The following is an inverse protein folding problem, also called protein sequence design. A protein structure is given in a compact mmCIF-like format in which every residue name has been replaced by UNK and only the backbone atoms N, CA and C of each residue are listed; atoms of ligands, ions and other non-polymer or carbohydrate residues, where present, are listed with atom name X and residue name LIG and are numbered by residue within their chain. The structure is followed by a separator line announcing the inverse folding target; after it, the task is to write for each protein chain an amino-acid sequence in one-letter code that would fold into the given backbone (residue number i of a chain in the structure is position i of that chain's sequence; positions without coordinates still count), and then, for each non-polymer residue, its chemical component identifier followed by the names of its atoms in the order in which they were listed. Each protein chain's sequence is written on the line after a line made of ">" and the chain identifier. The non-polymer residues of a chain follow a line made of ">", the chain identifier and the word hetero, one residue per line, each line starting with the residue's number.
data_IF_006094974372
#
_entry.id   IF_006094974372
#
_cell.length_a   1.000
_cell.length_b   1.000
_cell.length_c   1.000
_cell.angle_alpha   90.00
_cell.angle_beta   90.00
_cell.angle_gamma   90.00
#
_symmetry.space_group_name_H-M   'P 1'
#
loop_
_entity.id
_entity.type
_entity.pdbx_description
1 polymer ?
#
# COMPACT_ATOMS: atom_id res chain seq x y z
N UNK A 1 17.84 21.67 -13.30
CA UNK A 1 16.57 21.61 -12.74
C UNK A 1 16.30 20.09 -11.56
N UNK A 2 16.23 20.54 -10.57
CA UNK A 2 15.31 19.54 -9.53
C UNK A 2 14.10 19.63 -9.24
N UNK A 3 12.90 19.28 -9.89
CA UNK A 3 11.67 19.24 -9.41
C UNK A 3 11.38 18.41 -8.12
N UNK A 4 10.96 19.32 -6.72
CA UNK A 4 10.65 19.04 -5.62
C UNK A 4 9.71 18.37 -6.10
N UNK A 5 8.82 17.56 -6.01
CA UNK A 5 7.69 16.88 -6.07
C UNK A 5 7.22 16.83 -4.61
N UNK A 6 6.58 18.08 -4.39
CA UNK A 6 5.43 18.13 -3.34
C UNK A 6 4.43 17.56 -4.16
N UNK A 7 4.05 15.98 -3.81
CA UNK A 7 2.54 15.11 -4.18
C UNK A 7 1.49 14.71 -3.31
N UNK A 8 0.39 15.49 -3.20
CA UNK A 8 -0.31 15.11 -2.18
C UNK A 8 -0.74 13.71 -2.45
N UNK A 9 -0.34 12.96 -1.58
CA UNK A 9 0.19 11.07 -1.41
C UNK A 9 -1.21 10.26 -0.50
N UNK A 10 -2.18 10.46 0.01
CA UNK A 10 -2.94 9.56 0.78
C UNK A 10 -3.81 10.12 1.23
N UNK A 11 -5.26 9.56 1.06
CA UNK A 11 -6.56 9.92 1.42
C UNK A 11 -6.88 8.77 2.60
N UNK A 12 -7.19 9.66 3.53
CA UNK A 12 -7.15 9.03 5.30
C UNK A 12 -9.06 8.91 4.89
N UNK A 13 -9.26 7.23 5.36
CA UNK A 13 -10.67 7.09 5.76
C UNK A 13 -11.19 6.71 6.49
N UNK A 14 -12.38 6.98 7.06
CA UNK A 14 -12.87 6.58 8.85
C UNK A 14 -14.05 5.92 8.66
N UNK A 15 -13.58 4.76 7.92
CA UNK A 15 -15.16 3.41 7.65
C UNK A 15 -14.97 2.83 8.77
N UNK A 16 -14.34 2.96 9.82
CA UNK A 16 -14.46 2.49 11.03
C UNK A 16 -15.37 3.25 11.96
N UNK A 17 -16.40 4.22 11.64
CA UNK A 17 -16.86 5.11 12.23
C UNK A 17 -18.21 4.73 11.35
N UNK A 18 -18.52 3.69 10.36
CA UNK A 18 -19.62 3.71 9.69
C UNK A 18 -19.63 2.15 9.04
N UNK A 19 -20.06 1.63 9.80
CA UNK A 19 -19.69 0.00 9.84
C UNK A 19 -21.14 -0.55 8.52
N UNK A 20 -21.66 0.50 8.63
CA UNK A 20 -23.04 -0.20 7.09
C UNK A 20 -22.35 0.76 5.83
N UNK A 21 -21.19 1.23 5.96
CA UNK A 21 -20.72 2.22 4.43
C UNK A 21 -20.07 1.51 3.88
N UNK A 22 -20.53 0.96 2.84
CA UNK A 22 -19.39 0.08 1.79
C UNK A 22 -18.13 1.07 1.33
N UNK A 23 -17.11 -0.04 2.01
CA UNK A 23 -15.42 0.21 1.69
C UNK A 23 -15.12 0.69 0.21
N UNK A 24 -16.02 0.19 -0.67
CA UNK A 24 -15.50 0.32 -2.28
C UNK A 24 -15.59 1.84 -2.47
N UNK A 25 -13.90 2.31 -3.16
CA UNK A 25 -14.18 3.47 -3.68
C UNK A 25 -14.65 3.54 -5.34
N UNK A 26 -15.29 4.69 -5.28
CA UNK A 26 -16.40 5.11 -6.73
C UNK A 26 -15.84 6.48 -6.86
N UNK A 27 -16.67 6.77 -7.75
CA UNK A 27 -16.59 8.56 -8.32
C UNK A 27 -16.72 9.10 -7.52
N UNK A 28 -17.82 8.99 -6.15
CA UNK A 28 -17.80 9.77 -5.05
C UNK A 28 -16.65 9.46 -3.90
N UNK A 29 -16.64 11.03 -3.65
CA UNK A 29 -15.50 10.98 -2.57
C UNK A 29 -16.53 10.71 -0.91
N UNK A 30 -14.95 9.56 -0.64
CA UNK A 30 -15.44 9.18 0.16
C UNK A 30 -14.54 9.22 1.56
N UNK A 31 -13.50 10.08 1.33
CA UNK A 31 -11.92 10.74 2.27
C UNK A 31 -12.56 11.50 3.02
N UNK A 32 -12.26 11.17 4.58
CA UNK A 32 -12.50 12.77 5.87
C UNK A 32 -11.45 13.34 5.74
N UNK A 33 -9.98 13.39 5.35
CA UNK A 33 -9.19 14.02 5.34
C UNK A 33 -7.66 13.43 4.00
N UNK A 34 -6.81 14.14 3.79
CA UNK A 34 -5.98 13.99 3.25
C UNK A 34 -4.70 14.15 4.01
N UNK A 35 -3.49 13.67 3.74
CA UNK A 35 -2.08 13.55 4.24
C UNK A 35 -1.15 14.08 2.53
N UNK A 36 -0.03 15.10 3.31
CA UNK A 36 0.77 15.36 2.12
C UNK A 36 2.19 15.26 2.72
N UNK A 37 3.28 14.90 2.39
CA UNK A 37 4.68 14.79 2.62
C UNK A 37 5.13 15.46 1.14
N UNK A 38 6.46 15.34 1.99
CA UNK A 38 7.72 16.18 0.85
C UNK A 38 8.30 15.50 0.58
N UNK A 39 8.99 14.73 -0.03
CA UNK A 39 10.77 14.22 -0.53
C UNK A 39 11.40 14.06 -1.14
N UNK A 40 12.46 14.38 -1.24
CA UNK A 40 13.40 14.68 -2.62
C UNK A 40 13.05 13.37 -3.76
N UNK A 41 12.70 12.19 -3.02
CA UNK A 41 12.13 11.17 -4.14
C UNK A 41 11.02 10.45 -3.69
N UNK A 42 10.46 10.50 -4.48
CA UNK A 42 9.09 9.38 -4.63
C UNK A 42 9.20 8.25 -3.49
N UNK A 43 9.16 7.66 -3.42
CA UNK A 43 10.07 6.82 -2.05
C UNK A 43 9.79 7.08 -0.49
N UNK A 44 10.60 8.33 -0.70
CA UNK A 44 10.63 9.07 0.50
C UNK A 44 9.28 9.81 1.03
N UNK A 45 8.92 10.19 -0.20
CA UNK A 45 7.49 11.06 -0.10
C UNK A 45 5.80 9.89 0.29
N UNK A 46 6.33 9.06 -0.18
CA UNK A 46 5.11 7.80 0.03
C UNK A 46 5.48 7.43 1.02
N UNK A 47 6.36 6.63 1.82
CA UNK A 47 7.01 5.98 3.01
C UNK A 47 6.91 7.06 4.69
N UNK A 48 7.33 8.55 4.19
CA UNK A 48 5.99 9.42 5.05
C UNK A 48 4.85 9.78 5.02
N UNK A 49 3.78 9.81 4.20
CA UNK A 49 2.67 10.12 3.85
C UNK A 49 1.99 8.57 4.67
N UNK A 50 2.40 7.22 4.31
CA UNK A 50 2.00 6.01 4.84
C UNK A 50 1.59 6.28 6.23
N UNK A 51 3.16 6.36 6.82
CA UNK A 51 2.92 7.14 8.11
C UNK A 51 2.56 7.81 9.15
N UNK A 52 2.09 9.16 8.15
CA UNK A 52 1.25 10.54 8.52
C UNK A 52 -0.48 10.17 8.24
N UNK A 53 -0.67 8.88 7.96
CA UNK A 53 -2.03 8.60 7.90
C UNK A 53 -2.82 8.62 9.26
N UNK A 54 -2.36 8.08 10.23
CA UNK A 54 -2.29 8.00 11.89
C UNK A 54 -3.75 6.53 11.41
N UNK A 55 -3.18 5.55 10.83
CA UNK A 55 -3.87 4.17 10.64
C UNK A 55 -2.86 2.71 11.41
N UNK A 56 -2.22 3.66 11.95
CA UNK A 56 -1.05 2.85 12.71
C UNK A 56 -0.22 2.11 12.16
N UNK A 57 -0.02 2.14 10.48
CA UNK A 57 0.99 1.55 9.99
C UNK A 57 2.36 2.76 9.89
N UNK A 58 3.50 1.72 9.89
CA UNK A 58 4.69 2.74 10.15
C UNK A 58 5.22 2.89 8.51
N UNK A 59 4.57 2.38 7.63
CA UNK A 59 5.24 2.92 6.14
C UNK A 59 4.10 1.93 5.27
N UNK A 60 4.60 1.55 4.46
CA UNK A 60 4.65 0.34 3.39
C UNK A 60 4.14 -1.45 4.13
N UNK A 61 5.17 -1.15 4.80
CA UNK A 61 4.78 -2.46 6.13
C UNK A 61 6.14 -2.53 7.04
N UNK A 62 6.42 -3.87 7.21
CA UNK A 62 7.39 -3.60 8.68
C UNK A 62 7.28 -3.60 9.85
N UNK A 63 5.93 -3.22 10.03
CA UNK A 63 5.24 -2.80 11.72
C UNK A 63 4.62 -4.13 12.19
N UNK A 64 4.74 -5.32 12.01
CA UNK A 64 4.93 -6.68 12.11
C UNK A 64 3.13 -7.08 12.65
N UNK A 65 2.05 -5.92 12.11
CA UNK A 65 0.88 -5.75 12.74
C UNK A 65 0.12 -6.61 11.04
N UNK A 66 -0.63 -7.67 12.05
CA UNK A 66 -1.46 -8.55 11.18
C UNK A 66 -2.31 -8.31 10.50
N UNK A 67 -2.48 -8.92 9.32
CA UNK A 67 -3.55 -8.55 8.13
C UNK A 67 -4.92 -9.87 8.65
N UNK A 68 -6.39 -8.91 8.69
CA UNK A 68 -7.17 -9.92 8.95
C UNK A 68 -8.11 -9.93 7.43
N UNK A 69 -8.47 -10.88 6.77
CA UNK A 69 -9.01 -11.09 5.57
C UNK A 69 -9.89 -11.85 5.79
N UNK A 70 -11.19 -11.59 6.12
CA UNK A 70 -12.17 -12.76 6.30
C UNK A 70 -11.96 -13.37 8.15
N UNK A 71 -12.32 -14.16 7.49
CA UNK A 71 -11.95 -15.10 9.22
C UNK A 71 -10.60 -15.19 9.26
N UNK A 72 -9.67 -15.01 8.22
CA UNK A 72 -8.30 -15.68 8.36
C UNK A 72 -7.25 -14.43 9.17
N UNK A 73 -5.92 -15.33 9.60
CA UNK A 73 -5.41 -14.05 9.90
C UNK A 73 -4.21 -14.15 9.26
N UNK A 74 -3.14 -13.64 8.83
CA UNK A 74 -1.89 -12.95 8.46
C UNK A 74 -0.81 -12.32 8.89
N UNK A 75 0.17 -12.78 9.43
CA UNK A 75 1.31 -12.35 9.89
C UNK A 75 1.82 -10.91 8.84
N UNK A 76 2.24 -10.01 9.11
CA UNK A 76 2.82 -9.05 8.50
C UNK A 76 3.78 -9.31 7.19
N UNK A 77 4.52 -11.01 7.57
CA UNK A 77 5.39 -11.21 6.18
C UNK A 77 4.84 -12.36 5.34
N UNK A 78 3.56 -12.66 5.79
CA UNK A 78 2.99 -14.21 5.08
C UNK A 78 2.75 -13.94 3.60
N UNK A 79 3.15 -14.73 2.93
CA UNK A 79 2.22 -14.75 1.80
C UNK A 79 0.87 -14.86 1.08
N UNK A 80 0.45 -13.78 1.45
CA UNK A 80 -0.99 -13.94 1.01
C UNK A 80 -1.09 -14.89 -0.20
N UNK A 81 -2.82 -15.42 -0.52
CA UNK A 81 -2.85 -16.37 -1.60
C UNK A 81 -3.17 -15.74 -2.71
N UNK A 82 -2.82 -15.87 -3.80
CA UNK A 82 -2.81 -14.71 -4.89
C UNK A 82 -4.65 -14.49 -5.62
N UNK A 83 -5.27 -15.04 -4.78
CA UNK A 83 -6.75 -14.50 -5.06
C UNK A 83 -7.28 -13.57 -4.53
N UNK A 84 -6.40 -13.79 -3.28
CA UNK A 84 -6.90 -13.16 -2.34
C UNK A 84 -6.52 -11.51 -2.73
N UNK A 85 -4.80 -11.64 -3.15
CA UNK A 85 -4.23 -10.32 -3.85
C UNK A 85 -5.02 -10.07 -4.87
N UNK A 86 -5.31 -10.78 -5.82
CA UNK A 86 -6.30 -10.47 -6.76
C UNK A 86 -7.31 -9.55 -6.92
N UNK A 87 -8.35 -9.97 -6.12
CA UNK A 87 -9.38 -9.31 -6.00
C UNK A 87 -9.06 -7.74 -5.01
N UNK A 88 -8.55 -7.61 -4.07
CA UNK A 88 -8.22 -6.44 -3.48
C UNK A 88 -7.52 -5.30 -3.83
N UNK A 89 -6.63 -5.99 -5.35
CA UNK A 89 -5.93 -4.43 -5.88
C UNK A 89 -7.20 -4.70 -7.49
N UNK A 90 -8.01 -5.85 -7.93
CA UNK A 90 -8.98 -5.25 -8.69
C UNK A 90 -10.46 -4.16 -8.27
N UNK A 91 -10.81 -3.86 -6.78
CA UNK A 91 -11.38 -3.26 -6.57
C UNK A 91 -10.53 -2.47 -5.74
N UNK A 92 -10.82 -0.84 -5.94
CA UNK A 92 -10.24 0.49 -5.54
C UNK A 92 -10.87 0.21 -4.20
N UNK A 93 -9.78 0.26 -3.19
CA UNK A 93 -10.17 0.70 -1.85
C UNK A 93 -8.95 1.36 -1.29
N UNK A 94 -9.21 1.18 0.06
CA UNK A 94 -8.66 2.34 1.02
C UNK A 94 -6.80 1.27 1.00
N UNK A 95 -6.91 0.29 1.11
CA UNK A 95 -5.67 -0.82 2.01
C UNK A 95 -5.20 -1.27 0.46
N UNK A 96 -5.57 -0.95 -0.78
CA UNK A 96 -4.55 -1.47 -2.30
C UNK A 96 -3.63 -1.12 -2.08
N UNK A 97 -2.94 0.23 -1.26
CA UNK A 97 -1.13 0.23 -1.56
C UNK A 97 -0.94 -1.11 -1.30
N UNK A 98 -1.06 -0.94 -0.11
CA UNK A 98 -0.67 -2.43 0.96
C UNK A 98 -0.72 -3.81 0.38
N UNK A 99 -1.59 -4.03 -0.49
CA UNK A 99 -2.12 -5.00 -1.31
C UNK A 99 -0.90 -5.60 -2.31
N UNK A 100 -0.24 -4.16 -2.93
CA UNK A 100 0.48 -4.45 -3.66
C UNK A 100 1.95 -4.44 -3.54
N UNK A 101 2.05 -4.12 -2.19
CA UNK A 101 2.90 -5.33 -1.30
C UNK A 101 3.24 -6.32 -1.68
N UNK A 102 2.21 -6.66 -1.27
CA UNK A 102 1.88 -8.49 -0.67
C UNK A 102 1.74 -9.05 -2.05
N UNK A 103 1.52 -8.30 -3.10
CA UNK A 103 1.93 -8.91 -4.65
C UNK A 103 2.68 -8.88 -5.33
N UNK A 104 4.11 -7.95 -4.82
CA UNK A 104 4.89 -7.89 -5.23
C UNK A 104 6.17 -9.31 -4.57
N UNK A 105 5.43 -9.03 -3.04
CA UNK A 105 5.84 -10.25 -2.34
C UNK A 105 5.66 -11.53 -2.66
N UNK A 106 4.34 -11.81 -3.14
CA UNK A 106 3.75 -13.05 -3.83
C UNK A 106 3.97 -13.43 -5.09
N UNK A 107 5.31 -12.56 -5.53
CA UNK A 107 5.74 -12.65 -7.02
C UNK A 107 5.09 -12.26 -7.88
N UNK A 108 4.40 -11.45 -7.96
CA UNK A 108 3.49 -10.60 -9.24
C UNK A 108 4.46 -9.96 -9.97
N UNK A 109 4.18 -10.06 -11.11
CA UNK A 109 5.09 -8.96 -12.38
C UNK A 109 4.37 -7.78 -12.06
N UNK A 110 4.80 -6.51 -12.68
CA UNK A 110 4.82 -4.97 -12.58
C UNK A 110 3.31 -5.28 -13.70
N UNK A 111 3.43 -6.19 -14.69
CA UNK A 111 2.47 -6.07 -16.08
C UNK A 111 1.27 -6.68 -15.50
N UNK A 112 1.06 -7.50 -14.31
CA UNK A 112 -0.25 -7.94 -13.43
C UNK A 112 -0.62 -7.29 -12.82
N UNK A 113 0.24 -6.75 -11.72
CA UNK A 113 -0.27 -5.59 -11.15
C UNK A 113 -1.16 -4.38 -11.83
N UNK A 114 -0.79 -3.75 -12.99
CA UNK A 114 -0.97 -3.31 -13.76
C UNK A 114 -2.32 -3.44 -14.67
N UNK A 115 -2.09 -4.79 -15.02
CA UNK A 115 -3.31 -5.02 -15.48
C UNK A 115 -4.92 -4.83 -14.57
N UNK A 116 -4.28 -5.25 -13.27
CA UNK A 116 -6.08 -5.42 -12.75
C UNK A 116 -6.01 -3.98 -11.54
N UNK A 117 -4.97 -2.91 -11.51
CA UNK A 117 -5.14 -1.77 -10.85
C UNK A 117 -5.24 -0.33 -11.65
N UNK A 118 -4.41 -0.36 -13.28
CA UNK A 118 -4.54 0.43 -13.94
C UNK A 118 -3.15 1.66 -13.20
N UNK A 119 -2.62 1.48 -12.31
CA UNK A 119 -1.74 2.57 -11.73
C UNK A 119 -0.08 2.42 -12.59
N UNK A 120 -0.27 3.41 -13.06
CA UNK A 120 1.38 3.48 -14.03
C UNK A 120 1.88 2.62 -13.68
N UNK A 121 3.25 2.09 -14.28
CA UNK A 121 4.34 0.95 -14.20
C UNK A 121 5.11 1.79 -13.67
N UNK A 122 5.58 3.94 -13.78
CA UNK A 122 6.54 3.85 -12.76
C UNK A 122 6.55 3.81 -11.50
N UNK A 123 4.94 4.07 -11.19
CA UNK A 123 4.99 3.70 -9.37
C UNK A 123 5.22 2.49 -8.92
N UNK A 124 4.41 1.42 -9.82
CA UNK A 124 5.20 0.39 -9.06
C UNK A 124 6.04 -0.30 -9.50
N UNK A 125 7.03 0.20 -10.59
CA UNK A 125 8.55 -0.18 -10.11
C UNK A 125 8.93 0.71 -9.09
N UNK A 126 8.40 1.79 -8.69
CA UNK A 126 9.54 2.44 -7.51
C UNK A 126 8.63 1.92 -6.24
N UNK A 127 7.34 0.97 -6.04
CA UNK A 127 7.13 0.30 -4.70
C UNK A 127 7.92 -0.90 -4.67
N UNK A 128 8.40 -1.29 -5.61
CA UNK A 128 9.10 -2.77 -6.30
C UNK A 128 10.29 -2.23 -5.29
N UNK A 129 11.06 -1.08 -5.61
CA UNK A 129 12.35 -0.65 -5.22
C UNK A 129 12.12 -0.94 -3.40
N UNK A 130 11.26 -0.62 -3.48
CA UNK A 130 11.06 -0.70 -1.39
C UNK A 130 10.63 -1.83 -1.05
N UNK A 131 10.14 -2.54 -1.62
CA UNK A 131 9.88 -3.73 -1.04
C UNK A 131 11.34 -4.91 -1.34
N UNK A 132 11.98 -4.62 -2.65
CA UNK A 132 13.03 -5.48 -2.98
C UNK A 132 14.28 -4.85 -1.37
N UNK A 133 14.20 -3.91 -1.32
CA UNK A 133 15.32 -3.48 -0.12
C UNK A 133 14.42 -4.14 1.27
N UNK A 134 13.24 -3.88 1.58
CA UNK A 134 12.59 -4.21 2.72
C UNK A 134 13.56 -5.66 3.35
N UNK A 135 13.20 -6.66 1.94
CA UNK A 135 13.47 -8.21 1.71
C UNK A 135 15.12 -8.00 1.99
N UNK A 136 15.74 -7.11 1.49
CA UNK A 136 17.53 -7.55 1.85
C UNK A 136 17.41 -6.82 3.61
N UNK A 137 17.04 -5.77 4.05
CA UNK A 137 17.10 -6.00 5.42
C UNK A 137 16.38 -6.80 6.45
N UNK A 138 15.78 -7.56 6.07
CA UNK A 138 15.13 -8.65 6.16
C UNK A 138 16.21 -10.05 6.57
N UNK A 139 16.59 -9.93 4.91
CA UNK A 139 17.82 -11.28 4.99
C UNK A 139 19.27 -10.52 5.91
N UNK A 140 19.20 -9.48 6.24
CA UNK A 140 20.62 -9.28 6.81
C UNK A 140 20.39 -9.00 8.68
N UNK A 141 18.99 -9.40 9.51
CA UNK A 141 19.00 -9.15 10.51
C UNK A 141 18.81 -10.98 10.43
N UNK A 142 18.70 -11.76 9.79
CA UNK A 142 18.45 -13.13 10.35
C UNK A 142 20.26 -13.87 10.21
N UNK A 143 21.22 -12.42 10.17
CA UNK A 143 22.78 -12.99 10.45
C UNK A 143 23.11 -12.56 11.63
#
# INVERSE_FOLDING_TARGET
>A
MRRHQSRRCGTRFAFEKFPQADPTLTTQMKSVGEAMAIGRTFRESLQKCLRSLEIGRSGLGGDGKPWRIGTEVYGDRDILPRDVISRKLSVPNAERIFFIRHALRAGFTIEEIFNLTKIDRWFLVQIKEIVDFEEVLAAAKNK
#
